data_IF_838803208681
#
_entry.id   IF_838803208681
#
_cell.length_a   1.000
_cell.length_b   1.000
_cell.length_c   1.000
_cell.angle_alpha   90.00
_cell.angle_beta   90.00
_cell.angle_gamma   90.00
#
_symmetry.space_group_name_H-M   'P 1'
#
loop_
_entity.id
_entity.type
_entity.pdbx_description
1 polymer ?
#
# COMPACT_ATOMS: atom_id res chain seq x y z
N UNK A 1 2.96 -11.79 7.70
CA UNK A 1 1.12 -11.84 6.78
C UNK A 1 0.87 -10.76 5.86
N UNK A 2 -0.01 -10.26 5.50
CA UNK A 2 -0.24 -9.70 4.47
C UNK A 2 -0.93 -8.14 4.97
N UNK A 3 -0.54 -7.35 4.55
CA UNK A 3 -1.18 -5.66 4.50
C UNK A 3 -1.58 -5.52 3.27
N UNK A 4 -2.45 -4.49 2.98
CA UNK A 4 -2.44 -3.74 1.91
C UNK A 4 -2.24 -2.05 2.37
N UNK A 5 -1.95 -1.53 1.48
CA UNK A 5 -1.92 -0.24 1.57
C UNK A 5 -2.87 1.00 0.67
N UNK A 6 -3.72 1.94 1.06
CA UNK A 6 -4.12 2.46 0.46
C UNK A 6 -3.58 4.17 -0.07
N UNK A 7 -4.02 4.53 -0.84
CA UNK A 7 -3.60 5.55 -1.59
C UNK A 7 -4.80 6.76 -1.34
N UNK A 8 -5.00 7.95 -0.67
CA UNK A 8 -5.45 9.30 -1.30
C UNK A 8 -5.94 9.05 -2.66
N UNK A 9 -6.82 10.32 -2.46
CA UNK A 9 -7.08 10.66 -3.93
C UNK A 9 -6.13 11.29 -4.88
N UNK A 10 -5.65 12.51 -4.10
CA UNK A 10 -4.24 12.67 -4.66
C UNK A 10 -2.69 12.79 -3.89
N UNK A 11 -2.61 11.54 -3.45
CA UNK A 11 -1.90 10.51 -3.13
C UNK A 11 -1.06 10.00 -4.08
N UNK A 12 -0.23 10.37 -5.13
CA UNK A 12 0.44 9.52 -6.35
C UNK A 12 1.74 9.38 -6.32
N UNK A 13 2.17 8.11 -5.98
CA UNK A 13 3.68 7.89 -5.89
C UNK A 13 4.58 7.40 -7.74
N UNK A 14 5.80 7.88 -8.30
CA UNK A 14 6.01 6.69 -8.51
C UNK A 14 7.20 5.90 -8.23
N UNK A 15 7.01 4.91 -7.67
CA UNK A 15 8.28 3.79 -7.30
C UNK A 15 8.47 2.83 -8.15
N UNK A 16 10.58 2.78 -8.62
CA UNK A 16 10.68 1.73 -9.54
C UNK A 16 9.61 1.43 -10.93
N UNK A 17 9.14 2.84 -11.22
CA UNK A 17 8.37 2.04 -12.72
C UNK A 17 6.85 2.36 -11.96
N UNK A 18 6.42 1.77 -11.35
CA UNK A 18 5.15 1.89 -10.59
C UNK A 18 4.34 2.50 -9.94
N UNK A 19 3.54 2.88 -10.63
CA UNK A 19 2.58 4.38 -9.97
C UNK A 19 1.43 3.65 -9.01
N UNK A 20 1.70 4.22 -8.11
CA UNK A 20 0.76 4.11 -6.59
C UNK A 20 -0.08 5.09 -6.26
N UNK A 21 -1.53 5.20 -6.40
CA UNK A 21 -2.77 6.13 -6.36
C UNK A 21 -3.47 5.44 -6.11
N UNK A 22 -4.84 6.30 -5.86
CA UNK A 22 -6.39 5.75 -5.38
C UNK A 22 -6.81 4.12 -5.92
N UNK A 23 -6.16 3.84 -7.15
CA UNK A 23 -7.18 3.14 -7.50
C UNK A 23 -6.31 1.35 -7.28
N UNK A 24 -5.30 1.51 -6.58
CA UNK A 24 -4.40 0.28 -6.27
C UNK A 24 -4.42 0.43 -4.46
N UNK A 25 -3.95 -0.81 -4.50
CA UNK A 25 -3.70 -1.64 -3.15
C UNK A 25 -1.44 -2.05 -3.33
N UNK A 26 -0.84 -1.38 -2.24
CA UNK A 26 0.40 -1.89 -2.06
C UNK A 26 0.53 -3.20 -1.11
N UNK A 27 0.70 -4.43 -1.32
CA UNK A 27 0.70 -5.50 -0.48
C UNK A 27 1.91 -5.41 0.27
N UNK A 28 2.21 -5.42 1.05
CA UNK A 28 3.21 -5.74 2.05
C UNK A 28 3.61 -6.64 3.13
N UNK A 29 4.08 -8.12 2.86
CA UNK A 29 4.50 -8.98 3.80
C UNK A 29 5.44 -8.79 4.78
N UNK A 30 4.88 -8.32 5.98
CA UNK A 30 5.17 -8.32 7.23
C UNK A 30 4.58 -8.79 9.13
N UNK A 31 5.44 -8.76 9.70
CA UNK A 31 4.98 -9.35 11.25
C UNK A 31 3.91 -9.06 11.63
N UNK A 32 3.57 -7.35 11.35
CA UNK A 32 2.71 -6.59 12.07
C UNK A 32 2.13 -5.25 11.41
N UNK A 33 1.53 -4.45 11.71
CA UNK A 33 1.09 -3.65 10.95
C UNK A 33 1.83 -2.43 11.19
N UNK A 34 3.02 -2.32 12.52
CA UNK A 34 3.69 -1.21 13.04
C UNK A 34 4.72 -1.64 12.14
N UNK A 35 5.14 -2.88 11.65
CA UNK A 35 6.39 -3.14 10.76
C UNK A 35 6.35 -3.09 9.00
N UNK A 36 4.43 -3.32 8.70
CA UNK A 36 4.41 -2.57 7.24
C UNK A 36 4.57 -0.85 7.20
N UNK A 37 3.78 -0.33 8.23
CA UNK A 37 3.93 0.89 7.98
C UNK A 37 5.35 1.81 8.07
N UNK A 38 6.06 1.30 8.96
CA UNK A 38 7.39 2.00 8.98
C UNK A 38 8.38 1.30 7.30
N UNK A 39 8.07 -0.11 6.97
CA UNK A 39 8.32 -0.02 5.78
C UNK A 39 7.86 1.09 4.81
N UNK A 40 6.44 0.99 4.62
CA UNK A 40 5.62 2.05 3.85
C UNK A 40 6.26 3.39 4.08
N UNK A 41 6.65 4.04 5.45
CA UNK A 41 7.78 5.75 5.45
C UNK A 41 8.32 5.68 4.78
N UNK A 42 9.79 4.20 4.93
CA UNK A 42 10.82 4.70 4.47
C UNK A 42 11.30 4.82 2.79
N UNK A 43 9.73 4.19 2.28
CA UNK A 43 10.04 4.12 1.08
C UNK A 43 9.35 5.24 0.28
N UNK A 44 8.29 5.44 0.49
CA UNK A 44 7.28 6.36 0.16
C UNK A 44 7.01 7.75 0.52
N UNK A 45 7.06 7.43 2.09
CA UNK A 45 7.01 8.74 2.93
C UNK A 45 5.76 9.07 3.38
N UNK A 46 5.34 10.28 4.13
CA UNK A 46 3.96 9.84 4.78
C UNK A 46 2.73 10.38 3.87
N UNK A 47 2.47 10.01 2.59
CA UNK A 47 1.74 10.33 2.26
C UNK A 47 1.25 8.96 1.85
N UNK A 48 -0.05 8.50 2.14
CA UNK A 48 -0.63 7.30 2.36
C UNK A 48 -1.87 7.78 3.02
N UNK A 49 -2.84 6.79 2.69
CA UNK A 49 -3.76 6.75 3.69
C UNK A 49 -3.97 5.73 4.73
N UNK A 50 -4.59 4.84 4.28
CA UNK A 50 -4.61 3.28 5.30
C UNK A 50 -4.22 2.37 5.20
N UNK A 51 -4.02 1.59 6.21
CA UNK A 51 -3.31 0.24 6.03
C UNK A 51 -4.43 -0.74 6.27
N UNK A 52 -4.54 -1.83 5.89
CA UNK A 52 -5.70 -2.89 5.89
C UNK A 52 -5.26 -4.24 5.93
N UNK A 53 -5.77 -5.19 6.97
CA UNK A 53 -5.44 -6.72 6.92
C UNK A 53 -6.56 -7.06 5.35
N UNK A 54 -6.11 -8.23 5.63
CA UNK A 54 -7.07 -9.14 4.49
C UNK A 54 -8.04 -9.53 4.84
N UNK A 55 -8.79 -9.77 6.05
CA UNK A 55 -10.32 -9.35 6.38
C UNK A 55 -10.95 -8.45 6.51
N UNK A 56 -10.04 -7.49 6.14
CA UNK A 56 -10.76 -5.67 6.07
C UNK A 56 -10.75 -4.98 5.31
N UNK A 57 -9.86 -5.37 3.97
CA UNK A 57 -9.75 -4.83 2.94
C UNK A 57 -11.32 -5.12 2.12
N UNK A 58 -11.29 -3.86 1.04
CA UNK A 58 -12.62 -4.66 0.02
C UNK A 58 -11.95 -4.04 -1.00
N UNK A 59 -11.53 -5.00 -1.67
CA UNK A 59 -10.69 -5.27 -2.80
C UNK A 59 -11.37 -4.53 -4.04
N UNK A 60 -12.51 -4.79 -4.36
CA UNK A 60 -13.85 -3.94 -5.37
C UNK A 60 -13.77 -2.73 -5.61
N UNK A 61 -13.39 -2.05 -4.68
CA UNK A 61 -12.88 -0.35 -4.21
C UNK A 61 -11.74 0.12 -5.02
N UNK A 62 -10.54 -1.19 -5.45
CA UNK A 62 -9.02 -0.85 -6.09
C UNK A 62 -9.30 -1.43 -7.46
N UNK A 63 -9.71 -0.94 -8.53
CA UNK A 63 -9.90 -1.48 -9.72
C UNK A 63 -8.48 -1.61 -10.15
N UNK A 64 -7.38 -1.52 -9.76
CA UNK A 64 -6.04 -1.79 -10.69
C UNK A 64 -5.18 -3.21 -10.03
N UNK A 65 -6.38 -3.20 -8.43
CA UNK A 65 -5.77 -4.74 -7.42
C UNK A 65 -5.29 -4.44 -6.84
N UNK A 66 -3.56 -5.52 -6.23
CA UNK A 66 -3.06 -5.07 -5.67
C UNK A 66 -0.76 -4.93 -6.25
N UNK A 67 -0.31 -4.57 -6.21
CA UNK A 67 0.66 -4.54 -6.14
C UNK A 67 1.77 -4.43 -5.63
N UNK A 68 2.87 -5.41 -5.82
CA UNK A 68 4.58 -5.55 -4.75
C UNK A 68 5.56 -4.96 -5.59
N UNK A 69 6.13 -3.99 -4.79
CA UNK A 69 7.28 -3.71 -5.08
C UNK A 69 8.43 -4.24 -4.00
N UNK A 70 9.52 -4.75 -4.81
CA UNK A 70 10.73 -5.12 -4.16
C UNK A 70 11.48 -4.22 -2.93
N UNK A 71 11.76 -4.59 -1.61
CA UNK A 71 12.35 -3.64 -0.95
C UNK A 71 11.17 -2.85 0.16
N UNK A 72 10.05 -2.65 -0.26
CA UNK A 72 8.88 -2.02 0.62
C UNK A 72 8.29 -3.18 1.43
#
# INVERSE_FOLDING_TARGET
MKFYVSFGQDHVHNVGGVTLDKDVLLEIEADNEGEARRRVWKTIGPEWHRVYTEDTVKFEYFPRGTVTIPGV
#
